data_IF_592299827787
#
_entry.id   IF_592299827787
#
_cell.length_a   1.000
_cell.length_b   1.000
_cell.length_c   1.000
_cell.angle_alpha   90.00
_cell.angle_beta   90.00
_cell.angle_gamma   90.00
#
_symmetry.space_group_name_H-M   'P 1'
#
loop_
_entity.id
_entity.type
_entity.pdbx_description
1 polymer ?
#
# COMPACT_ATOMS: atom_id res chain seq x y z
N UNK A 1 -78.89 -24.48 -10.72
CA UNK A 1 -77.87 -23.77 -11.92
C UNK A 1 -77.73 -22.81 -12.00
N UNK A 2 -76.21 -21.90 -11.62
CA UNK A 2 -74.46 -22.98 -11.54
C UNK A 2 -74.33 -22.04 -10.66
N UNK A 3 -73.21 -22.43 -10.12
CA UNK A 3 -72.68 -21.49 -8.69
C UNK A 3 -71.16 -21.01 -9.07
N UNK A 4 -71.48 -19.67 -7.98
CA UNK A 4 -70.77 -18.49 -8.01
C UNK A 4 -69.39 -19.21 -7.80
N UNK A 5 -67.89 -19.30 -8.59
CA UNK A 5 -66.75 -20.17 -8.20
C UNK A 5 -65.84 -18.39 -7.00
N UNK A 6 -66.01 -18.27 -6.10
CA UNK A 6 -65.37 -17.57 -5.18
C UNK A 6 -64.21 -18.27 -5.10
N UNK A 7 -62.93 -17.78 -6.41
CA UNK A 7 -61.81 -17.75 -6.56
C UNK A 7 -60.92 -17.35 -5.08
N UNK A 8 -61.10 -18.64 -4.54
CA UNK A 8 -59.92 -18.10 -2.84
C UNK A 8 -58.84 -17.70 -3.32
N UNK A 9 -58.00 -16.15 -3.45
CA UNK A 9 -56.86 -15.94 -3.52
C UNK A 9 -56.20 -16.77 -2.72
N UNK A 10 -55.68 -18.07 -2.85
CA UNK A 10 -54.72 -18.25 -1.92
C UNK A 10 -53.28 -17.24 -2.67
N UNK A 11 -52.50 -16.49 -0.58
CA UNK A 11 -51.75 -16.17 -1.03
C UNK A 11 -50.67 -16.47 -1.43
N UNK A 12 -49.84 -16.04 -2.34
CA UNK A 12 -48.72 -16.88 -2.80
C UNK A 12 -47.87 -15.91 -2.13
N UNK A 13 -47.14 -16.87 -1.50
CA UNK A 13 -45.91 -16.76 -0.06
C UNK A 13 -44.96 -16.39 -0.98
N UNK A 14 -45.01 -14.88 -0.90
CA UNK A 14 -43.83 -14.43 -1.63
C UNK A 14 -42.77 -14.91 -1.44
N UNK A 15 -42.07 -15.08 -2.26
CA UNK A 15 -40.55 -15.54 -2.07
C UNK A 15 -39.48 -14.26 -1.66
N UNK A 16 -38.64 -15.13 -0.63
CA UNK A 16 -37.82 -14.00 -0.09
C UNK A 16 -36.86 -12.89 -1.01
N UNK A 17 -36.79 -13.55 -2.31
CA UNK A 17 -36.54 -12.62 -3.50
C UNK A 17 -37.41 -12.02 -3.62
N UNK A 18 -38.57 -11.80 -3.80
CA UNK A 18 -39.83 -10.66 -4.27
C UNK A 18 -39.38 -9.37 -2.97
N UNK A 19 -39.48 -9.96 -2.02
CA UNK A 19 -39.52 -8.84 -0.63
C UNK A 19 -38.05 -7.84 -1.17
N UNK A 20 -36.67 -8.54 -1.53
CA UNK A 20 -35.86 -8.05 -1.86
C UNK A 20 -35.40 -7.03 -2.95
N UNK A 21 -35.90 -7.48 -3.54
CA UNK A 21 -36.72 -7.21 -5.11
C UNK A 21 -37.53 -5.90 -4.94
N UNK A 22 -38.88 -6.46 -4.00
CA UNK A 22 -40.07 -4.81 -3.90
C UNK A 22 -38.78 -3.72 -2.82
N UNK A 23 -37.98 -3.85 -1.91
CA UNK A 23 -37.23 -3.19 -0.98
C UNK A 23 -36.17 -2.23 -2.12
N UNK A 24 -35.30 -3.10 -2.89
CA UNK A 24 -34.45 -2.44 -3.95
C UNK A 24 -35.29 -1.66 -4.75
N UNK A 25 -36.60 -1.49 -5.48
CA UNK A 25 -37.60 -1.00 -6.32
C UNK A 25 -37.56 0.39 -5.32
N UNK A 26 -38.32 0.59 -3.99
CA UNK A 26 -38.87 1.08 -3.56
C UNK A 26 -37.46 2.11 -2.62
N UNK A 27 -36.41 2.00 -2.69
CA UNK A 27 -35.09 2.27 -2.12
C UNK A 27 -34.92 3.19 -4.15
N UNK A 28 -34.80 2.32 -5.07
CA UNK A 28 -35.09 2.80 -6.25
C UNK A 28 -36.20 4.32 -6.84
N UNK A 29 -37.27 3.73 -6.43
CA UNK A 29 -38.34 4.65 -6.60
C UNK A 29 -37.72 6.41 -5.90
N UNK A 30 -37.46 6.21 -4.37
CA UNK A 30 -36.98 7.41 -3.24
C UNK A 30 -35.63 7.83 -4.06
N UNK A 31 -35.01 7.61 -4.81
CA UNK A 31 -34.02 8.10 -5.41
C UNK A 31 -34.59 9.22 -6.58
N UNK A 32 -35.13 8.33 -7.53
CA UNK A 32 -35.79 8.98 -8.18
C UNK A 32 -36.63 10.25 -7.76
N UNK A 33 -37.75 10.34 -7.28
CA UNK A 33 -38.33 11.30 -6.43
C UNK A 33 -37.28 12.84 -5.60
N UNK A 34 -36.11 11.88 -5.05
CA UNK A 34 -35.25 13.23 -4.72
C UNK A 34 -33.87 13.65 -5.72
N UNK A 35 -34.04 12.79 -6.64
CA UNK A 35 -33.29 13.23 -8.03
C UNK A 35 -34.22 14.52 -8.48
N UNK A 36 -35.36 14.24 -8.86
CA UNK A 36 -36.02 15.03 -9.53
C UNK A 36 -36.91 16.08 -8.65
N UNK A 37 -36.86 16.13 -7.34
CA UNK A 37 -36.72 17.21 -6.19
C UNK A 37 -35.80 18.45 -6.24
N UNK A 38 -34.31 17.62 -6.37
CA UNK A 38 -32.95 18.61 -6.47
C UNK A 38 -32.83 18.81 -8.20
N UNK A 39 -33.29 18.54 -8.75
CA UNK A 39 -33.35 18.73 -10.52
C UNK A 39 -31.76 18.37 -10.76
N UNK A 40 -31.37 17.22 -10.13
CA UNK A 40 -30.14 16.43 -10.73
C UNK A 40 -30.50 15.35 -11.22
N UNK A 41 -29.19 14.94 -12.25
CA UNK A 41 -29.74 13.53 -12.42
C UNK A 41 -29.50 12.59 -11.79
N UNK A 42 -30.04 11.14 -11.61
CA UNK A 42 -30.06 10.30 -10.91
C UNK A 42 -28.55 9.15 -11.16
N UNK A 43 -28.36 9.00 -10.18
CA UNK A 43 -26.86 7.95 -9.97
C UNK A 43 -27.25 7.01 -10.76
N UNK A 44 -26.32 6.45 -11.42
CA UNK A 44 -26.43 5.46 -12.26
C UNK A 44 -26.11 3.38 -11.11
N UNK A 45 -25.72 4.01 -10.71
CA UNK A 45 -25.16 3.27 -9.03
C UNK A 45 -24.83 3.45 -7.64
N UNK A 46 -25.73 2.41 -7.21
CA UNK A 46 -25.34 2.93 -5.40
C UNK A 46 -24.79 1.75 -4.76
N UNK A 47 -23.74 2.19 -3.63
CA UNK A 47 -23.48 1.00 -2.92
C UNK A 47 -24.46 1.15 -1.39
N UNK A 48 -24.68 0.21 -1.20
CA UNK A 48 -25.43 0.25 0.09
C UNK A 48 -24.96 -1.08 1.05
N UNK A 49 -24.28 -0.47 2.28
CA UNK A 49 -23.68 -1.24 3.65
C UNK A 49 -24.69 -1.79 4.24
N UNK A 50 -25.20 -3.18 3.92
CA UNK A 50 -26.01 -3.40 5.39
C UNK A 50 -25.38 -4.61 6.07
N UNK A 51 -25.73 -3.99 7.57
CA UNK A 51 -25.43 -4.84 8.54
C UNK A 51 -26.13 -5.45 9.09
N UNK A 52 -26.43 -6.80 9.88
CA UNK A 52 -27.44 -7.49 10.40
C UNK A 52 -26.99 -7.86 11.69
N UNK A 53 -27.90 -7.21 12.72
CA UNK A 53 -27.08 -8.10 13.81
C UNK A 53 -27.65 -9.45 14.06
N UNK A 54 -27.32 -9.75 15.31
CA UNK A 54 -27.93 -11.68 15.58
C UNK A 54 -28.99 -11.99 15.80
N UNK A 55 -30.19 -10.85 16.02
CA UNK A 55 -31.39 -10.73 15.90
C UNK A 55 -32.00 -10.83 14.69
N UNK A 56 -31.57 -10.57 13.50
CA UNK A 56 -32.11 -10.86 11.92
C UNK A 56 -32.52 -9.38 12.32
N UNK A 57 -32.28 -8.43 13.15
CA UNK A 57 -33.04 -6.84 13.02
C UNK A 57 -31.75 -6.13 11.66
N UNK A 58 -32.53 -5.27 11.04
CA UNK A 58 -31.42 -4.32 10.19
C UNK A 58 -31.04 -3.55 11.02
N UNK A 59 -30.25 -2.66 11.79
CA UNK A 59 -29.17 -1.76 12.45
C UNK A 59 -29.24 -1.06 11.66
N UNK A 60 -30.01 -0.25 10.95
CA UNK A 60 -29.44 0.79 10.20
C UNK A 60 -28.91 1.82 11.12
N UNK A 61 -27.40 2.32 10.90
CA UNK A 61 -26.73 3.20 11.92
C UNK A 61 -27.06 4.61 11.33
N UNK A 62 -27.88 4.34 9.82
CA UNK A 62 -28.11 5.89 9.49
C UNK A 62 -29.24 5.53 8.59
N UNK A 63 -30.59 6.11 9.17
CA UNK A 63 -32.29 6.06 8.68
C UNK A 63 -31.91 6.17 6.83
N UNK A 64 -32.67 5.36 5.94
CA UNK A 64 -32.48 5.36 4.74
C UNK A 64 -32.73 7.12 4.00
N UNK A 65 -33.24 7.69 4.77
CA UNK A 65 -33.26 9.32 4.38
C UNK A 65 -31.98 9.67 4.30
N UNK A 66 -31.24 9.07 5.07
CA UNK A 66 -29.97 10.25 5.42
C UNK A 66 -28.92 9.22 4.56
N UNK A 67 -29.25 8.09 3.49
CA UNK A 67 -28.34 7.08 2.39
C UNK A 67 -29.06 8.18 1.19
N UNK A 68 -30.12 8.14 1.19
CA UNK A 68 -30.61 8.65 0.07
C UNK A 68 -30.26 10.28 -0.02
N UNK A 69 -30.23 11.04 1.00
CA UNK A 69 -29.77 12.50 0.63
C UNK A 69 -28.17 12.13 0.65
N UNK A 70 -27.06 11.34 1.39
CA UNK A 70 -25.86 10.95 1.15
C UNK A 70 -25.75 10.85 -0.13
N UNK A 71 -26.58 10.26 -1.05
CA UNK A 71 -26.25 9.83 -2.44
C UNK A 71 -26.40 11.12 -3.25
N UNK A 72 -26.76 11.57 -3.17
CA UNK A 72 -26.87 12.97 -3.74
C UNK A 72 -26.12 14.61 -3.41
N UNK A 73 -25.35 14.05 -2.44
CA UNK A 73 -24.48 15.00 -2.25
C UNK A 73 -23.36 14.61 -3.36
N UNK A 74 -22.67 15.58 -4.04
CA UNK A 74 -21.61 15.97 -4.75
C UNK A 74 -20.28 15.20 -3.74
N UNK A 75 -19.93 14.13 -4.37
CA UNK A 75 -18.76 13.56 -4.31
C UNK A 75 -19.31 11.97 -3.46
N UNK A 76 -20.26 11.52 -3.57
CA UNK A 76 -20.32 9.90 -2.93
C UNK A 76 -20.34 9.22 -4.23
N UNK A 77 -20.23 9.17 -5.47
CA UNK A 77 -20.02 8.50 -6.61
C UNK A 77 -18.56 8.10 -6.55
N UNK A 78 -18.77 6.75 -6.56
CA UNK A 78 -17.40 5.91 -6.89
C UNK A 78 -17.49 5.39 -7.97
N UNK A 79 -17.26 6.89 -9.02
CA UNK A 79 -17.16 6.34 -10.27
C UNK A 79 -16.49 5.16 -10.35
N UNK A 80 -16.35 4.02 -11.17
CA UNK A 80 -15.91 3.04 -11.06
C UNK A 80 -14.59 2.76 -12.26
N UNK A 81 -14.08 3.93 -12.80
CA UNK A 81 -13.09 4.47 -13.59
C UNK A 81 -11.73 4.83 -12.48
N UNK A 82 -11.44 4.30 -11.12
CA UNK A 82 -10.59 4.48 -10.56
C UNK A 82 -10.45 3.57 -9.26
N UNK A 83 -11.14 2.03 -9.43
CA UNK A 83 -10.81 1.03 -9.09
C UNK A 83 -9.52 0.42 -9.67
N UNK A 84 -8.48 0.30 -8.89
CA UNK A 84 -7.18 0.57 -10.09
C UNK A 84 -7.00 1.34 -10.88
N UNK A 85 -7.22 2.92 -10.34
CA UNK A 85 -6.85 3.69 -10.90
C UNK A 85 -5.59 4.16 -11.47
N UNK A 86 -5.65 3.35 -13.65
CA UNK A 86 -4.38 3.70 -14.05
C UNK A 86 -3.42 5.21 -13.60
N UNK A 87 -2.03 5.02 -13.95
CA UNK A 87 -1.41 6.50 -13.71
C UNK A 87 -1.46 6.84 -15.09
N UNK A 88 -1.92 8.28 -15.11
CA UNK A 88 -1.62 8.97 -16.34
C UNK A 88 -0.06 8.53 -16.95
N UNK A 89 -0.02 8.17 -18.11
CA UNK A 89 1.28 7.93 -19.13
C UNK A 89 1.32 9.48 -20.02
N UNK A 90 2.38 9.94 -19.48
CA UNK A 90 2.54 11.26 -20.59
C UNK A 90 3.18 10.92 -21.67
N UNK A 91 4.06 10.04 -21.72
CA UNK A 91 4.27 9.34 -23.40
C UNK A 91 3.44 9.13 -23.68
N UNK A 92 2.50 8.09 -23.15
CA UNK A 92 1.56 7.90 -24.54
C UNK A 92 0.42 8.58 -24.66
N UNK A 93 0.08 9.61 -23.66
CA UNK A 93 -1.07 10.62 -23.10
C UNK A 93 -2.17 10.31 -23.03
N UNK A 94 -2.40 9.13 -21.95
CA UNK A 94 -3.46 8.13 -21.56
C UNK A 94 -3.35 7.24 -20.57
N UNK A 95 -4.32 7.39 -19.61
CA UNK A 95 -4.27 6.07 -18.60
C UNK A 95 -4.24 4.84 -18.91
N UNK A 96 -5.18 4.56 -20.37
CA UNK A 96 -5.35 3.12 -20.78
C UNK A 96 -4.34 1.73 -21.39
N UNK A 97 -2.76 2.70 -21.10
CA UNK A 97 -1.62 1.60 -21.82
C UNK A 97 -1.39 0.88 -21.05
N UNK A 98 -0.26 0.20 -21.17
CA UNK A 98 -0.10 -1.03 -20.23
C UNK A 98 1.15 -0.58 -19.20
N UNK A 99 1.82 0.82 -19.38
CA UNK A 99 2.64 1.35 -18.86
C UNK A 99 1.78 2.03 -17.28
N UNK A 100 0.68 1.84 -17.72
CA UNK A 100 -0.65 2.53 -16.29
C UNK A 100 -0.60 2.00 -15.71
N UNK A 101 -0.23 0.51 -15.31
CA UNK A 101 -0.90 -0.28 -14.13
C UNK A 101 1.06 -1.29 -14.12
N UNK A 102 0.95 -1.65 -12.79
CA UNK A 102 2.32 -2.43 -12.37
C UNK A 102 1.89 -3.63 -12.54
N UNK A 103 2.86 -4.34 -13.64
CA UNK A 103 3.17 -5.38 -14.27
C UNK A 103 2.87 -6.95 -12.79
N UNK A 104 3.31 -6.95 -11.98
CA UNK A 104 3.64 -7.17 -10.69
C UNK A 104 2.28 -6.76 -9.28
N UNK A 105 1.28 -7.41 -8.52
CA UNK A 105 0.97 -6.77 -7.41
C UNK A 105 1.80 -6.72 -6.19
N UNK A 106 2.97 -6.65 -6.37
CA UNK A 106 4.18 -6.51 -5.19
C UNK A 106 5.11 -4.92 -6.07
N UNK A 107 5.08 -4.87 -6.94
CA UNK A 107 5.04 -3.48 -7.54
C UNK A 107 4.46 -2.37 -6.95
N UNK A 108 5.12 -1.04 -7.01
CA UNK A 108 5.07 0.31 -6.34
C UNK A 108 4.77 1.35 -7.29
N UNK A 109 4.63 2.36 -7.19
CA UNK A 109 4.99 3.27 -8.26
C UNK A 109 5.88 4.18 -7.66
N UNK A 110 6.62 4.54 -8.43
CA UNK A 110 8.49 5.09 -7.95
C UNK A 110 8.41 6.34 -8.31
N UNK A 111 7.26 6.91 -8.88
CA UNK A 111 7.70 8.40 -9.80
C UNK A 111 7.45 8.34 -11.32
N UNK A 112 8.38 8.99 -12.60
CA UNK A 112 7.83 9.15 -13.38
C UNK A 112 9.63 8.99 -13.97
N UNK A 113 9.79 8.28 -15.26
CA UNK A 113 11.06 7.90 -15.95
C UNK A 113 10.85 9.42 -16.86
N UNK A 114 12.21 10.19 -17.07
CA UNK A 114 12.30 11.36 -17.97
C UNK A 114 11.35 11.46 -19.06
N UNK A 115 10.67 10.37 -19.52
CA UNK A 115 9.98 10.89 -20.53
C UNK A 115 8.74 10.96 -20.32
N UNK A 116 8.40 10.66 -18.81
CA UNK A 116 6.85 10.66 -18.47
C UNK A 116 6.38 9.33 -18.01
N UNK A 117 6.81 8.26 -18.89
CA UNK A 117 6.27 6.74 -18.39
C UNK A 117 6.19 6.46 -17.17
N UNK A 118 5.28 6.20 -16.34
CA UNK A 118 5.34 5.22 -14.80
C UNK A 118 6.08 4.43 -14.96
N UNK A 119 7.09 4.23 -13.21
CA UNK A 119 8.38 3.52 -13.02
C UNK A 119 7.84 2.53 -12.24
N UNK A 120 7.81 1.79 -12.07
CA UNK A 120 7.06 0.56 -11.20
C UNK A 120 7.99 -0.34 -10.32
N UNK A 121 8.22 -0.33 -9.28
CA UNK A 121 9.49 -1.19 -8.44
C UNK A 121 8.82 -1.69 -7.61
N UNK A 122 9.73 -3.12 -7.15
CA UNK A 122 9.29 -3.92 -5.80
C UNK A 122 9.45 -3.00 -4.74
N UNK A 123 8.95 -2.98 -3.84
CA UNK A 123 8.88 -2.45 -2.98
C UNK A 123 9.99 -3.07 -1.90
N UNK A 124 10.94 -3.29 -1.99
CA UNK A 124 12.30 -3.51 -1.23
C UNK A 124 13.51 -2.60 -2.27
N UNK A 125 13.33 -2.42 -3.74
CA UNK A 125 13.88 -1.74 -4.63
C UNK A 125 13.59 -0.20 -4.08
N UNK A 126 12.34 -0.07 -4.16
CA UNK A 126 11.41 1.25 -3.32
C UNK A 126 12.32 1.94 -2.17
N UNK A 127 12.22 0.96 -1.47
CA UNK A 127 13.04 1.32 -0.10
C UNK A 127 14.27 1.48 -0.37
N UNK A 128 15.25 0.70 -1.28
CA UNK A 128 16.52 0.77 -1.32
C UNK A 128 16.81 1.97 -1.99
N UNK A 129 15.97 2.90 -2.91
CA UNK A 129 16.07 4.06 -3.40
C UNK A 129 15.76 5.46 -2.75
N UNK A 130 14.57 5.21 -1.89
CA UNK A 130 14.12 6.32 -1.06
C UNK A 130 14.53 6.13 0.43
N UNK A 131 14.87 5.33 1.32
CA UNK A 131 15.67 4.98 2.33
C UNK A 131 14.33 5.27 3.75
N UNK A 132 13.26 5.03 3.63
CA UNK A 132 12.40 4.97 5.02
C UNK A 132 13.21 4.87 6.28
N UNK A 133 12.93 5.48 6.95
CA UNK A 133 12.87 5.24 8.80
C UNK A 133 12.31 3.94 8.37
N UNK A 134 13.14 3.10 9.45
CA UNK A 134 12.91 1.73 9.83
C UNK A 134 12.57 0.43 8.40
N UNK A 135 13.16 0.75 7.85
CA UNK A 135 14.01 -0.24 6.52
C UNK A 135 14.12 -1.33 7.38
N UNK A 136 14.87 -1.54 8.20
CA UNK A 136 15.42 -2.65 9.01
C UNK A 136 14.78 -3.76 9.62
N UNK A 137 13.59 -3.27 10.34
CA UNK A 137 12.48 -4.49 10.64
C UNK A 137 11.60 -4.55 9.19
N UNK A 138 12.08 -4.56 8.47
CA UNK A 138 11.59 -5.44 7.27
C UNK A 138 12.33 -6.80 6.99
N UNK A 139 13.80 -6.82 7.61
CA UNK A 139 14.40 -8.21 7.55
C UNK A 139 14.45 -8.68 8.85
N UNK A 140 13.93 -8.70 10.28
CA UNK A 140 13.59 -9.15 11.22
C UNK A 140 13.36 -10.67 11.02
N UNK A 141 13.12 -11.57 12.03
CA UNK A 141 12.46 -12.64 11.95
C UNK A 141 10.86 -12.12 12.11
N UNK A 142 10.35 -11.65 12.24
CA UNK A 142 8.73 -10.72 12.52
C UNK A 142 8.94 -9.59 11.03
N UNK A 143 8.78 -9.90 9.96
CA UNK A 143 9.25 -9.11 9.08
C UNK A 143 8.18 -7.74 9.90
N UNK A 144 8.59 -6.21 9.94
CA UNK A 144 7.58 -5.46 10.32
C UNK A 144 6.92 -4.75 9.03
N UNK A 145 5.70 -4.25 9.07
CA UNK A 145 5.19 -3.77 7.79
C UNK A 145 5.94 -2.54 7.39
N UNK A 146 5.98 -1.44 6.39
CA UNK A 146 7.15 -0.55 6.31
C UNK A 146 5.80 0.39 5.80
N UNK A 147 5.58 1.93 6.18
CA UNK A 147 5.11 2.56 5.59
C UNK A 147 5.60 3.90 5.36
N UNK A 148 5.69 4.29 4.16
CA UNK A 148 6.61 5.25 3.13
C UNK A 148 5.87 6.63 2.92
N UNK A 149 6.12 7.70 2.96
CA UNK A 149 5.61 8.72 2.29
C UNK A 149 6.34 9.25 1.45
N UNK A 150 5.84 9.59 -0.22
CA UNK A 150 6.66 9.82 -1.29
C UNK A 150 5.30 10.81 -1.26
N UNK A 151 6.41 12.54 -1.31
CA UNK A 151 5.69 13.89 -1.95
C UNK A 151 5.64 13.76 -3.39
N UNK A 152 5.11 14.92 -4.15
CA UNK A 152 5.26 15.04 -5.96
C UNK A 152 6.49 15.30 -6.01
N UNK A 153 7.16 16.04 -5.68
CA UNK A 153 8.51 16.48 -6.10
C UNK A 153 9.47 15.05 -5.88
N UNK A 154 9.46 14.26 -5.25
CA UNK A 154 9.92 13.07 -5.15
C UNK A 154 9.75 12.05 -5.75
N UNK A 155 8.72 12.04 -7.00
CA UNK A 155 7.83 11.39 -8.00
C UNK A 155 7.59 11.58 -9.19
N UNK A 156 8.10 13.03 -8.96
CA UNK A 156 8.21 13.89 -10.22
C UNK A 156 9.82 13.99 -10.77
N UNK A 157 10.56 14.18 -9.87
CA UNK A 157 12.28 14.62 -9.52
C UNK A 157 12.74 14.21 -11.18
N UNK A 158 13.07 12.68 -11.59
CA UNK A 158 13.65 12.62 -12.66
C UNK A 158 12.31 12.88 -13.95
N UNK A 159 11.87 13.49 -13.77
CA UNK A 159 10.80 13.92 -15.49
C UNK A 159 11.20 14.78 -15.77
N UNK A 160 11.45 15.30 -17.46
CA UNK A 160 11.56 16.65 -17.93
C UNK A 160 10.68 17.62 -18.25
N UNK A 161 10.90 18.91 -18.14
CA UNK A 161 9.61 19.86 -17.94
C UNK A 161 8.96 19.77 -19.45
N UNK A 162 8.80 18.99 -20.38
CA UNK A 162 8.56 18.99 -21.58
C UNK A 162 6.79 18.00 -21.70
N UNK A 163 7.69 17.11 -20.44
CA UNK A 163 6.52 15.97 -19.69
C UNK A 163 5.20 16.23 -18.66
N UNK A 164 5.62 17.74 -18.20
CA UNK A 164 4.32 18.30 -17.15
C UNK A 164 3.64 19.33 -17.34
N UNK A 165 3.21 19.50 -18.39
CA UNK A 165 2.09 20.75 -18.46
C UNK A 165 1.15 20.02 -19.73
N UNK A 166 -0.24 20.40 -19.32
CA UNK A 166 -1.06 20.81 -19.53
C UNK A 166 -2.07 19.42 -19.97
N UNK A 167 -1.84 18.33 -20.21
CA UNK A 167 -2.48 16.82 -20.48
C UNK A 167 -2.86 15.70 -19.41
N UNK A 168 -2.32 15.97 -18.30
CA UNK A 168 -3.13 14.35 -17.78
C UNK A 168 -4.69 15.00 -17.27
N UNK A 169 -5.34 14.28 -17.26
CA UNK A 169 -7.15 13.80 -17.00
C UNK A 169 -7.15 14.11 -14.89
N UNK A 170 -5.16 13.78 -14.43
CA UNK A 170 -4.95 13.75 -13.21
C UNK A 170 -3.38 13.72 -12.95
N UNK A 171 -2.88 14.45 -11.55
CA UNK A 171 -1.76 14.30 -10.74
C UNK A 171 -1.79 13.87 -9.77
N UNK A 172 -0.82 12.78 -10.04
CA UNK A 172 -0.31 12.66 -8.47
C UNK A 172 0.53 13.63 -7.44
N UNK A 173 -0.33 14.16 -6.43
CA UNK A 173 0.37 15.23 -5.17
C UNK A 173 0.88 14.46 -4.45
N UNK A 174 1.47 13.15 -4.11
CA UNK A 174 1.96 12.37 -3.77
C UNK A 174 1.67 11.04 -2.53
N UNK A 175 2.00 10.15 -2.47
CA UNK A 175 1.27 8.72 -1.64
C UNK A 175 1.67 8.19 -0.56
N UNK A 176 1.21 7.39 -0.02
CA UNK A 176 2.17 6.39 0.80
C UNK A 176 1.77 4.69 0.41
N UNK A 177 2.81 4.19 0.64
CA UNK A 177 2.94 3.13 0.44
C UNK A 177 3.16 2.48 1.78
N UNK A 178 2.47 1.07 1.27
CA UNK A 178 2.40 0.24 2.79
C UNK A 178 2.58 -0.87 2.40
N UNK A 179 3.32 -1.56 3.02
CA UNK A 179 3.85 -3.50 2.63
C UNK A 179 4.95 -3.82 3.39
N UNK A 180 4.95 -5.23 3.77
CA UNK A 180 4.49 -6.43 2.66
C UNK A 180 3.08 -7.11 3.50
N UNK A 181 1.68 -6.69 3.12
CA UNK A 181 0.39 -7.03 3.57
C UNK A 181 -0.18 -8.14 2.85
N UNK A 182 -0.59 -9.22 3.47
CA UNK A 182 -1.42 -10.33 2.69
C UNK A 182 -3.12 -9.94 2.66
N UNK A 183 -3.56 -10.40 2.00
CA UNK A 183 -4.33 -9.93 1.12
C UNK A 183 -6.05 -9.84 2.33
N UNK A 184 -5.67 -10.65 3.21
CA UNK A 184 -6.77 -10.63 4.31
C UNK A 184 -6.20 -9.57 5.19
N UNK A 185 -5.69 -8.51 4.99
CA UNK A 185 -4.99 -7.40 6.06
C UNK A 185 -4.87 -7.91 7.30
N UNK A 186 -4.27 -9.19 7.51
CA UNK A 186 -4.35 -10.37 8.83
C UNK A 186 -2.84 -10.41 9.16
N UNK A 187 -2.91 -10.89 10.08
CA UNK A 187 -1.27 -11.20 10.33
C UNK A 187 -0.80 -12.67 10.88
N UNK A 188 -1.64 -13.26 9.57
CA UNK A 188 -1.28 -14.98 9.45
C UNK A 188 -1.26 -15.88 7.96
N UNK A 189 -0.39 -14.97 7.45
CA UNK A 189 -0.57 -15.95 6.05
C UNK A 189 0.80 -15.70 5.35
N UNK A 190 1.10 -16.95 4.39
CA UNK A 190 2.34 -17.58 3.73
C UNK A 190 2.80 -16.26 2.68
N UNK A 191 4.01 -16.38 2.81
CA UNK A 191 5.06 -15.68 2.09
C UNK A 191 4.02 -15.09 0.60
N UNK A 192 3.84 -15.89 -0.11
CA UNK A 192 3.48 -16.06 -1.50
C UNK A 192 2.31 -15.09 -2.18
N UNK A 193 1.47 -14.75 -0.89
CA UNK A 193 0.11 -13.56 -1.54
C UNK A 193 0.30 -12.52 -1.26
N UNK A 194 2.12 -11.88 -0.72
CA UNK A 194 1.92 -10.86 0.00
C UNK A 194 1.79 -9.98 -1.11
N UNK A 195 1.08 -8.55 -1.19
CA UNK A 195 1.44 -7.40 -1.94
C UNK A 195 1.43 -5.93 -1.34
N UNK A 196 1.67 -4.71 -2.56
CA UNK A 196 1.81 -3.92 -1.56
C UNK A 196 0.50 -2.82 -1.78
N UNK A 197 0.17 -2.24 -0.80
CA UNK A 197 -0.80 -1.06 -0.78
C UNK A 197 0.04 0.08 -1.30
N UNK A 198 -0.59 1.00 -1.69
CA UNK A 198 -0.63 2.69 -2.33
C UNK A 198 -1.46 3.01 -2.80
N UNK A 199 -1.64 3.97 -1.56
CA UNK A 199 -2.59 4.97 -1.52
C UNK A 199 -2.10 6.22 -1.63
N UNK A 200 -2.48 6.79 -2.83
CA UNK A 200 -2.12 8.29 -3.81
C UNK A 200 -3.40 9.04 -3.25
N UNK A 201 -2.70 10.40 -3.42
CA UNK A 201 -3.71 11.71 -3.35
C UNK A 201 -2.99 11.71 -4.89
N UNK A 202 -4.69 12.46 -5.74
CA UNK A 202 -4.61 12.76 -7.15
C UNK A 202 -5.30 14.16 -6.85
N UNK A 203 -4.90 15.37 -7.82
CA UNK A 203 -5.67 15.87 -8.16
C UNK A 203 -6.64 15.49 -9.70
N UNK A 204 -7.87 16.16 -9.76
CA UNK A 204 -8.55 15.79 -10.55
C UNK A 204 -8.76 17.12 -11.63
N UNK A 205 -9.02 17.07 -12.95
CA UNK A 205 -9.51 18.47 -13.25
C UNK A 205 -10.74 18.31 -13.63
N UNK A 206 -11.64 19.17 -13.01
CA UNK A 206 -13.10 19.08 -12.86
C UNK A 206 -13.55 19.96 -14.33
N UNK A 207 -13.25 21.25 -14.60
CA UNK A 207 -13.46 21.92 -16.00
C UNK A 207 -12.78 23.22 -15.36
N UNK A 208 -13.62 24.37 -15.57
CA UNK A 208 -13.09 25.67 -15.80
C UNK A 208 -11.87 26.12 -14.05
N UNK A 209 -10.83 25.50 -14.33
CA UNK A 209 -9.48 25.75 -13.34
C UNK A 209 -10.13 25.09 -12.21
N UNK A 210 -11.02 24.24 -11.90
CA UNK A 210 -11.57 23.55 -10.83
C UNK A 210 -10.86 22.25 -10.76
N UNK A 211 -10.26 22.44 -9.48
CA UNK A 211 -9.51 20.69 -9.30
C UNK A 211 -10.63 19.96 -7.84
N UNK A 212 -10.74 18.82 -8.13
CA UNK A 212 -11.23 17.83 -6.99
C UNK A 212 -9.54 17.13 -6.48
N UNK A 213 -9.92 16.98 -5.38
CA UNK A 213 -8.88 15.90 -4.34
C UNK A 213 -9.75 14.63 -4.41
N UNK A 214 -8.50 13.55 -4.87
CA UNK A 214 -9.26 12.28 -4.98
C UNK A 214 -8.25 11.42 -4.55
N UNK A 215 -8.62 10.24 -3.57
CA UNK A 215 -7.65 8.97 -3.15
C UNK A 215 -7.54 7.94 -5.15
N UNK A 216 -6.20 7.44 -4.94
CA UNK A 216 -6.80 6.25 -5.95
C UNK A 216 -5.64 4.88 -4.92
N UNK A 217 -6.19 4.10 -5.27
CA UNK A 217 -6.01 2.46 -4.31
C UNK A 217 -4.81 1.90 -5.91
N UNK A 218 -3.74 1.37 -4.98
CA UNK A 218 -3.16 0.50 -6.30
C UNK A 218 -2.80 -0.55 -5.36
N UNK A 219 -2.51 -2.10 -5.84
CA UNK A 219 -2.64 -2.97 -5.15
C UNK A 219 -3.72 -3.61 -4.56
N UNK A 220 -4.32 -2.92 -3.90
CA UNK A 220 -6.08 -3.48 -3.44
C UNK A 220 -7.32 -2.81 -3.60
N UNK A 221 -7.97 -2.99 -3.76
CA UNK A 221 -9.74 -2.20 -4.24
C UNK A 221 -9.97 -1.93 -2.75
N UNK A 222 -11.23 -1.16 -3.12
CA UNK A 222 -12.34 -0.95 -1.71
C UNK A 222 -12.84 -2.07 -1.62
N UNK A 223 -13.47 -2.72 -2.47
CA UNK A 223 -14.14 -4.21 -2.33
C UNK A 223 -13.46 -5.03 -1.44
N UNK A 224 -11.79 -5.30 -2.30
CA UNK A 224 -11.03 -6.33 -0.96
C UNK A 224 -11.12 -5.48 0.04
N UNK A 225 -10.86 -4.12 0.61
CA UNK A 225 -10.89 -3.70 1.59
C UNK A 225 -12.32 -3.69 2.71
N UNK A 226 -13.14 -4.06 2.06
CA UNK A 226 -14.51 -3.81 2.84
C UNK A 226 -14.54 -5.25 3.22
N UNK A 227 -14.36 -6.63 2.02
CA UNK A 227 -14.78 -7.70 2.16
C UNK A 227 -13.57 -8.44 3.17
N UNK A 228 -12.42 -7.92 3.33
CA UNK A 228 -11.48 -7.67 4.48
C UNK A 228 -12.10 -7.73 5.87
N UNK A 229 -12.32 -6.35 5.88
CA UNK A 229 -13.15 -6.09 6.98
C UNK A 229 -14.59 -6.62 7.60
N UNK A 230 -15.35 -7.35 6.71
CA UNK A 230 -16.56 -8.04 6.71
C UNK A 230 -16.21 -9.09 7.49
N UNK A 231 -15.23 -9.77 6.73
CA UNK A 231 -15.15 -11.30 7.12
C UNK A 231 -14.38 -11.59 8.96
N UNK A 232 -14.33 -10.28 9.47
CA UNK A 232 -13.39 -10.13 11.59
C UNK A 232 -14.74 -9.81 12.33
N UNK A 233 -15.10 -10.31 13.42
CA UNK A 233 -16.07 -10.53 14.38
C UNK A 233 -15.43 -9.07 14.93
N UNK A 234 -16.25 -7.90 15.00
CA UNK A 234 -15.93 -7.50 16.14
C UNK A 234 -15.80 -5.59 15.65
N UNK A 235 -15.65 -5.29 14.15
CA UNK A 235 -15.15 -4.05 13.86
C UNK A 235 -14.04 -3.55 14.31
N UNK A 236 -12.99 -4.05 14.67
CA UNK A 236 -11.39 -3.74 15.27
C UNK A 236 -10.33 -4.19 14.43
N UNK A 237 -10.77 -4.66 13.46
CA UNK A 237 -9.84 -5.38 12.08
C UNK A 237 -8.90 -4.27 11.94
N UNK A 238 -7.79 -4.86 11.03
CA UNK A 238 -6.92 -3.51 10.64
C UNK A 238 -7.47 -3.10 9.75
N UNK A 239 -8.40 -4.25 8.89
CA UNK A 239 -8.93 -3.89 7.19
C UNK A 239 -10.10 -2.83 7.53
N UNK A 240 -10.87 -3.00 8.81
CA UNK A 240 -12.25 -1.71 9.04
C UNK A 240 -11.44 -0.89 9.27
N UNK A 241 -10.39 -0.76 10.02
CA UNK A 241 -9.68 0.62 10.63
C UNK A 241 -9.71 1.43 9.20
N UNK A 242 -8.50 0.23 8.44
CA UNK A 242 -8.11 0.81 6.89
C UNK A 242 -9.51 1.59 6.46
N UNK A 243 -10.51 1.12 6.21
CA UNK A 243 -11.61 1.48 5.58
C UNK A 243 -11.97 2.70 6.27
N UNK A 244 -12.60 2.91 7.40
CA UNK A 244 -12.23 4.40 7.99
C UNK A 244 -11.43 5.13 7.82
N UNK A 245 -10.42 4.67 7.95
CA UNK A 245 -9.61 5.99 7.83
C UNK A 245 -9.45 6.55 5.97
N UNK A 246 -9.81 5.24 5.34
CA UNK A 246 -10.02 5.69 3.70
C UNK A 246 -10.96 6.52 3.48
N UNK A 247 -11.87 6.19 3.94
CA UNK A 247 -13.45 7.17 4.12
C UNK A 247 -13.29 8.27 4.57
N UNK A 248 -13.17 8.33 5.88
CA UNK A 248 -12.10 10.05 6.42
C UNK A 248 -11.61 10.36 5.37
N UNK A 249 -10.64 9.70 4.94
CA UNK A 249 -9.90 10.94 4.38
C UNK A 249 -9.93 11.42 2.60
N UNK A 250 -10.87 10.24 2.22
CA UNK A 250 -11.68 10.84 1.42
C UNK A 250 -12.86 11.92 0.80
N UNK A 251 -13.61 11.89 2.73
CA UNK A 251 -14.31 13.14 3.06
C UNK A 251 -13.67 14.47 2.81
N UNK A 252 -12.15 14.29 3.80
CA UNK A 252 -11.78 15.19 4.23
C UNK A 252 -11.00 16.06 2.37
N UNK A 253 -10.40 15.18 1.56
CA UNK A 253 -10.15 15.57 0.55
C UNK A 253 -11.29 16.17 -0.52
N UNK A 254 -12.50 16.00 -0.62
CA UNK A 254 -13.42 16.28 -1.27
C UNK A 254 -13.66 17.57 -0.83
N UNK A 255 -13.77 17.44 0.85
CA UNK A 255 -13.96 19.04 1.29
C UNK A 255 -12.96 20.49 1.78
N UNK A 256 -11.79 20.00 0.75
CA UNK A 256 -10.76 20.47 0.66
C UNK A 256 -10.42 21.98 -0.12
N UNK A 257 -11.07 21.90 -1.42
CA UNK A 257 -11.16 23.12 -2.67
C UNK A 257 -11.56 24.29 -1.68
N UNK A 258 -13.09 24.16 -1.23
CA UNK A 258 -13.64 25.34 -0.26
C UNK A 258 -12.75 25.99 0.89
N UNK A 259 -12.01 24.85 1.55
CA UNK A 259 -11.40 25.04 2.67
C UNK A 259 -10.03 25.91 2.42
N UNK A 260 -9.41 25.76 0.80
CA UNK A 260 -8.49 26.14 0.67
C UNK A 260 -8.84 27.64 0.42
N UNK A 261 -9.94 27.58 -0.89
CA UNK A 261 -10.02 29.01 -0.90
C UNK A 261 -10.37 30.58 -0.16
N UNK A 262 -10.59 29.71 1.39
CA UNK A 262 -10.35 30.71 2.27
C UNK A 262 -8.83 31.13 3.04
N UNK A 263 -8.24 30.46 2.84
CA UNK A 263 -6.74 30.57 2.83
C UNK A 263 -6.40 31.80 2.59
N UNK A 264 -5.07 32.00 3.33
CA UNK A 264 -3.99 33.36 2.37
C UNK A 264 -3.33 32.66 1.85
N UNK A 265 -2.25 33.17 1.15
CA UNK A 265 -0.95 32.39 -0.02
C UNK A 265 -1.90 31.87 -1.41
N UNK A 266 -0.65 32.08 -2.54
CA UNK A 266 -0.82 30.89 -3.57
C UNK A 266 -1.83 30.03 -3.83
N UNK A 267 -2.75 29.24 -4.69
CA UNK A 267 -3.29 28.34 -4.66
C UNK A 267 -2.37 27.08 -4.30
N UNK A 268 -1.04 26.81 -4.82
CA UNK A 268 -0.20 26.26 -4.93
C UNK A 268 0.25 25.68 -3.73
N UNK A 269 0.77 26.49 -2.90
CA UNK A 269 1.27 26.62 -1.88
C UNK A 269 0.10 26.45 -0.73
N UNK A 270 -0.95 26.93 -1.05
CA UNK A 270 -2.07 26.50 -0.34
C UNK A 270 -2.24 24.87 0.41
N UNK A 271 -2.40 23.98 -1.10
CA UNK A 271 -2.02 22.23 -1.68
C UNK A 271 -1.30 22.25 -1.25
N UNK A 272 0.27 22.34 -1.63
CA UNK A 272 0.94 21.61 -1.04
C UNK A 272 1.49 21.46 0.66
N UNK A 273 1.05 22.76 1.41
CA UNK A 273 0.61 22.33 3.23
C UNK A 273 -0.18 21.41 3.35
N UNK A 274 -1.28 21.44 2.55
CA UNK A 274 -2.62 20.98 2.75
C UNK A 274 -2.34 19.35 2.30
N UNK A 275 -2.19 18.83 1.43
CA UNK A 275 -1.24 17.90 0.92
C UNK A 275 -0.08 17.12 1.63
N UNK A 276 1.16 17.47 1.95
CA UNK A 276 1.67 17.94 3.21
C UNK A 276 1.11 16.98 4.32
N UNK A 277 0.31 17.55 5.32
CA UNK A 277 -0.68 17.36 6.29
C UNK A 277 -1.64 16.47 6.24
N UNK A 278 -2.00 16.44 5.29
CA UNK A 278 -2.62 15.05 4.73
C UNK A 278 -2.02 13.42 4.72
N UNK A 279 -0.89 13.82 3.78
CA UNK A 279 -0.01 12.47 3.75
C UNK A 279 0.86 12.61 5.64
N UNK A 280 1.14 13.22 5.94
CA UNK A 280 1.72 12.88 7.54
C UNK A 280 0.80 12.52 8.35
N UNK A 281 -0.23 13.01 8.25
CA UNK A 281 -1.46 11.95 9.02
C UNK A 281 -2.08 10.69 8.57
N UNK A 282 -2.25 10.53 7.43
CA UNK A 282 -2.48 8.79 6.77
C UNK A 282 -1.31 7.85 6.90
N UNK A 283 -0.02 8.62 7.15
CA UNK A 283 1.31 8.02 7.36
C UNK A 283 0.91 6.98 8.97
N UNK A 284 0.77 8.45 9.57
CA UNK A 284 0.70 7.93 11.39
C UNK A 284 -0.55 6.99 11.43
N UNK A 285 -1.49 7.18 10.94
CA UNK A 285 -2.57 6.76 11.26
C UNK A 285 -2.62 5.16 10.59
N UNK A 286 -2.20 4.96 9.34
CA UNK A 286 -1.65 3.91 9.02
C UNK A 286 -0.98 3.00 9.69
N UNK A 287 0.63 3.47 10.03
CA UNK A 287 0.95 2.69 10.25
C UNK A 287 0.86 2.10 11.78
N UNK A 288 0.07 3.21 12.51
CA UNK A 288 -0.97 2.41 13.87
C UNK A 288 -1.62 2.08 13.49
N UNK A 289 -2.45 1.33 12.64
CA UNK A 289 -3.49 0.88 12.36
C UNK A 289 -2.78 -1.31 11.97
N UNK A 290 -1.30 -0.69 11.61
CA UNK A 290 -0.39 -1.92 11.13
C UNK A 290 0.36 -2.12 12.76
N UNK A 291 0.83 -1.53 13.20
CA UNK A 291 1.87 -1.19 14.04
C UNK A 291 1.38 -2.43 15.37
N UNK A 292 -0.26 -2.49 16.00
CA UNK A 292 -0.15 -3.44 16.59
C UNK A 292 -0.16 -4.73 16.68
N UNK A 293 -0.16 -5.46 15.46
CA UNK A 293 0.50 -6.67 14.70
C UNK A 293 1.97 -7.13 15.45
N UNK A 294 2.65 -5.67 16.14
CA UNK A 294 4.25 -6.20 16.67
C UNK A 294 4.41 -6.02 17.80
N UNK A 295 2.76 -5.69 18.94
CA UNK A 295 2.84 -6.59 20.24
C UNK A 295 2.82 -7.65 20.97
N UNK A 296 3.90 -8.37 21.00
CA UNK A 296 4.23 -9.40 21.84
C UNK A 296 5.20 -9.95 21.83
N UNK A 297 6.18 -9.38 22.43
CA UNK A 297 7.33 -9.82 23.66
C UNK A 297 8.48 -8.95 23.47
N UNK A 298 8.16 -8.16 25.05
CA UNK A 298 9.06 -7.59 25.91
C UNK A 298 10.70 -8.26 25.33
N UNK A 299 10.34 -9.56 25.34
CA UNK A 299 12.01 -10.09 25.48
C UNK A 299 12.42 -9.70 23.93
N UNK A 300 12.16 -9.28 22.85
CA UNK A 300 12.98 -8.88 21.42
C UNK A 300 13.43 -7.25 21.70
N UNK A 301 13.37 -7.07 22.50
CA UNK A 301 14.26 -5.30 23.10
C UNK A 301 15.31 -5.88 24.02
N UNK A 302 14.86 -7.02 24.72
CA UNK A 302 16.25 -6.99 25.49
C UNK A 302 17.57 -8.31 24.19
N UNK A 303 16.85 -8.38 23.65
CA UNK A 303 17.96 -9.60 22.52
C UNK A 303 18.31 -8.21 21.70
N UNK A 304 18.03 -7.44 21.18
CA UNK A 304 18.44 -6.09 21.00
C UNK A 304 19.30 -5.54 21.53
N UNK A 305 19.94 -5.82 22.53
CA UNK A 305 20.82 -5.40 23.55
C UNK A 305 22.25 -6.48 23.51
N UNK A 306 21.80 -7.51 23.32
CA UNK A 306 22.61 -8.64 23.67
C UNK A 306 23.50 -9.33 22.10
N UNK A 307 23.03 -8.53 21.44
CA UNK A 307 23.77 -8.75 19.77
C UNK A 307 23.64 -10.61 19.04
N UNK A 308 22.35 -10.97 19.87
CA UNK A 308 22.55 -12.33 19.08
C UNK A 308 21.60 -13.08 18.34
N UNK A 309 22.23 -13.12 17.25
CA UNK A 309 20.84 -13.35 16.22
C UNK A 309 21.67 -15.47 15.82
N UNK A 310 21.19 -16.41 15.53
CA UNK A 310 21.95 -17.49 14.93
C UNK A 310 22.29 -17.27 13.45
N UNK A 311 23.50 -17.34 13.49
CA UNK A 311 24.40 -17.66 12.46
C UNK A 311 24.67 -18.66 11.78
N UNK A 312 24.11 -20.12 11.82
CA UNK A 312 25.39 -21.36 11.60
C UNK A 312 25.51 -21.06 10.26
N UNK A 313 24.34 -21.22 9.26
CA UNK A 313 24.59 -21.73 7.78
C UNK A 313 25.64 -20.61 7.11
N UNK A 314 25.18 -18.89 7.41
CA UNK A 314 25.44 -18.17 6.84
C UNK A 314 27.47 -18.22 7.21
N UNK A 315 27.78 -18.33 8.40
CA UNK A 315 29.11 -18.65 8.84
C UNK A 315 29.75 -19.71 8.39
N UNK A 316 29.16 -21.06 7.96
CA UNK A 316 29.64 -22.32 7.95
C UNK A 316 29.92 -22.12 5.97
N UNK A 317 28.65 -21.31 5.53
CA UNK A 317 28.83 -20.80 4.09
C UNK A 317 30.19 -20.17 3.65
N UNK A 318 30.62 -18.59 4.94
CA UNK A 318 31.66 -18.34 4.60
C UNK A 318 32.89 -18.46 5.02
N UNK A 319 33.03 -19.21 5.98
CA UNK A 319 34.39 -19.77 6.75
C UNK A 319 35.46 -20.53 5.48
N UNK A 320 34.65 -20.91 4.19
CA UNK A 320 35.10 -21.67 3.21
C UNK A 320 35.87 -20.86 2.01
N UNK A 321 35.30 -19.82 1.64
CA UNK A 321 34.96 -18.80 0.63
C UNK A 321 36.45 -17.99 0.29
N UNK A 322 36.65 -18.94 -1.05
CA UNK A 322 38.31 -18.12 -0.79
C UNK A 322 38.37 -16.06 -1.63
N UNK A 323 39.60 -15.53 -1.91
CA UNK A 323 39.48 -14.37 -1.76
C UNK A 323 38.87 -13.68 -3.04
N UNK A 324 39.03 -14.23 -4.08
CA UNK A 324 38.36 -14.04 -5.17
C UNK A 324 36.38 -13.76 -5.03
N UNK A 325 36.06 -14.45 -3.97
CA UNK A 325 34.66 -14.11 -3.84
C UNK A 325 34.05 -13.40 -2.95
N UNK A 326 35.51 -12.70 -2.15
CA UNK A 326 35.02 -11.43 -1.11
C UNK A 326 35.18 -10.25 -1.92
N UNK A 327 34.09 -9.21 -1.60
CA UNK A 327 34.19 -7.96 -2.38
C UNK A 327 34.09 -6.94 -1.46
N UNK A 328 34.65 -5.80 -1.11
CA UNK A 328 34.01 -4.69 -0.21
C UNK A 328 33.16 -3.65 -0.92
N UNK A 329 32.22 -3.50 -0.10
CA UNK A 329 31.03 -2.57 -0.88
C UNK A 329 31.37 -1.24 -0.69
N UNK A 330 31.98 -0.19 -1.10
CA UNK A 330 32.27 1.10 -1.48
C UNK A 330 31.60 1.72 -0.28
N UNK A 331 29.94 1.76 -1.19
CA UNK A 331 29.01 2.52 -0.62
C UNK A 331 28.38 1.89 0.66
N UNK A 332 28.50 0.95 1.16
CA UNK A 332 27.40 0.60 1.84
C UNK A 332 29.17 0.32 3.44
N UNK A 333 30.11 0.10 3.11
CA UNK A 333 30.99 0.02 4.10
C UNK A 333 31.10 -1.40 4.59
N UNK A 334 30.92 -2.40 3.35
CA UNK A 334 30.43 -3.95 4.32
C UNK A 334 31.27 -4.67 3.04
N UNK A 335 31.38 -6.00 3.94
CA UNK A 335 32.33 -7.01 3.11
C UNK A 335 31.02 -7.83 2.30
N UNK A 336 31.13 -8.22 1.74
CA UNK A 336 30.10 -9.10 0.57
C UNK A 336 30.95 -10.81 0.33
N UNK A 337 30.44 -11.57 0.97
CA UNK A 337 31.00 -12.85 0.48
C UNK A 337 30.22 -13.70 -0.26
N UNK A 338 30.77 -14.06 -1.37
CA UNK A 338 29.70 -14.82 -2.40
C UNK A 338 29.93 -16.61 -2.43
N UNK A 339 28.92 -17.16 -1.01
CA UNK A 339 28.79 -18.74 -1.19
C UNK A 339 28.12 -19.00 -2.42
N UNK A 340 27.89 -20.32 -2.43
CA UNK A 340 27.45 -21.23 -3.45
C UNK A 340 25.76 -20.74 -4.09
N UNK A 341 25.45 -21.32 -5.17
CA UNK A 341 24.25 -21.07 -6.05
C UNK A 341 24.02 -19.49 -5.79
N UNK A 342 24.65 -18.59 -6.53
CA UNK A 342 24.84 -17.51 -6.81
C UNK A 342 23.84 -16.20 -5.25
N UNK A 343 24.27 -16.93 -4.06
CA UNK A 343 23.79 -16.59 -2.72
C UNK A 343 24.92 -15.60 -2.34
N UNK A 344 25.01 -14.53 -1.72
CA UNK A 344 25.97 -13.44 -1.40
C UNK A 344 25.84 -13.37 0.49
N UNK A 345 26.34 -13.23 1.36
CA UNK A 345 26.67 -13.07 2.75
C UNK A 345 27.20 -11.88 2.60
N UNK A 346 26.59 -11.02 3.66
CA UNK A 346 26.92 -9.58 3.80
C UNK A 346 27.27 -9.26 5.23
N UNK A 347 28.71 -8.67 5.54
CA UNK A 347 29.16 -8.96 6.92
C UNK A 347 29.82 -7.57 7.25
N UNK A 348 29.57 -6.84 8.42
CA UNK A 348 30.04 -5.58 8.80
C UNK A 348 31.59 -5.56 9.09
N UNK A 349 32.29 -4.93 8.95
CA UNK A 349 33.78 -4.76 9.44
C UNK A 349 34.05 -5.28 10.71
N UNK A 350 33.43 -5.47 11.68
CA UNK A 350 33.33 -5.85 12.70
C UNK A 350 33.56 -7.56 12.38
N UNK A 351 33.18 -7.69 11.48
CA UNK A 351 32.86 -9.59 10.92
C UNK A 351 31.67 -9.73 11.67
N UNK A 352 30.20 -8.93 11.63
CA UNK A 352 28.66 -9.22 11.81
C UNK A 352 28.45 -9.58 10.93
N UNK A 353 27.15 -10.57 10.50
CA UNK A 353 26.33 -11.18 9.81
C UNK A 353 25.06 -9.98 9.40
N UNK A 354 25.23 -9.22 8.36
CA UNK A 354 24.62 -8.13 8.04
C UNK A 354 23.16 -8.73 7.68
N UNK A 355 23.36 -9.43 6.54
CA UNK A 355 22.33 -10.14 5.28
C UNK A 355 22.63 -11.58 5.07
N UNK A 356 21.97 -11.72 4.06
CA UNK A 356 21.96 -12.73 3.07
C UNK A 356 20.86 -12.64 1.92
N UNK A 357 21.94 -12.36 0.83
CA UNK A 357 20.61 -12.12 -0.41
C UNK A 357 20.86 -13.27 -1.55
N UNK A 358 20.21 -13.30 -2.65
CA UNK A 358 20.76 -13.87 -4.13
C UNK A 358 20.59 -12.76 -5.07
N UNK A 359 21.97 -12.81 -5.54
CA UNK A 359 21.87 -11.94 -6.85
C UNK A 359 21.67 -12.54 -7.84
N UNK A 360 21.04 -11.52 -8.71
CA UNK A 360 20.17 -11.97 -10.32
C UNK A 360 21.83 -12.07 -11.32
N UNK A 361 21.54 -12.49 -12.25
CA UNK A 361 22.67 -12.78 -13.42
C UNK A 361 23.25 -11.55 -13.72
N UNK A 362 24.60 -11.63 -13.81
CA UNK A 362 25.05 -10.21 -14.05
C UNK A 362 25.28 -8.92 -13.09
N UNK A 363 24.85 -9.11 -12.36
CA UNK A 363 24.48 -8.06 -10.87
C UNK A 363 25.79 -8.04 -10.10
N UNK A 364 26.76 -8.94 -10.28
CA UNK A 364 28.25 -8.49 -9.96
C UNK A 364 29.03 -7.67 -10.88
N UNK A 365 28.93 -7.98 -12.16
CA UNK A 365 29.73 -7.55 -13.09
C UNK A 365 29.25 -6.02 -13.23
N UNK A 366 28.14 -5.64 -13.10
CA UNK A 366 27.55 -4.65 -13.05
C UNK A 366 27.78 -3.47 -12.09
N UNK A 367 28.36 -4.38 -10.91
CA UNK A 367 28.29 -3.55 -9.43
C UNK A 367 30.07 -3.36 -9.32
N UNK A 368 30.98 -3.99 -10.14
CA UNK A 368 32.23 -4.39 -10.05
C UNK A 368 32.58 -3.14 -11.22
N UNK A 369 31.97 -3.09 -12.70
CA UNK A 369 32.12 -2.49 -13.61
C UNK A 369 31.79 -0.40 -13.14
N UNK A 370 30.99 -0.82 -12.17
CA UNK A 370 30.77 1.09 -11.80
C UNK A 370 31.63 0.74 -10.29
N UNK A 371 32.04 0.31 -10.13
CA UNK A 371 33.61 -0.01 -8.47
C UNK A 371 32.46 0.70 -7.57
N UNK A 372 31.63 0.15 -7.42
CA UNK A 372 30.88 -0.06 -6.52
C UNK A 372 31.17 -0.78 -5.23
N UNK A 373 31.06 -2.08 -5.78
CA UNK A 373 31.85 -3.30 -5.30
C UNK A 373 33.38 -3.26 -5.39
N UNK A 374 34.37 -3.72 -5.15
CA UNK A 374 35.86 -3.93 -5.49
C UNK A 374 35.76 -4.91 -4.74
N UNK A 375 37.17 -5.41 -5.31
CA UNK A 375 37.96 -6.90 -5.03
C UNK A 375 38.74 -6.40 -3.79
N UNK A 376 38.21 -6.73 -2.85
CA UNK A 376 39.60 -7.00 -0.87
C UNK A 376 40.65 -6.80 -1.34
N UNK A 377 41.56 -6.63 -0.04
CA UNK A 377 42.83 -6.93 0.02
C UNK A 377 43.26 -8.44 0.34
N UNK A 378 44.29 -8.78 0.31
CA UNK A 378 44.68 -9.37 1.32
C UNK A 378 44.51 -9.63 3.03
N UNK A 379 45.26 -8.61 3.17
CA UNK A 379 44.93 -8.14 4.29
C UNK A 379 43.72 -7.93 5.32
N UNK A 380 42.64 -7.62 4.47
CA UNK A 380 41.51 -7.16 5.06
C UNK A 380 40.68 -8.54 4.75
N UNK A 381 40.89 -9.57 3.75
CA UNK A 381 40.52 -10.88 3.96
C UNK A 381 40.55 -11.23 5.08
N UNK A 382 41.95 -12.02 5.51
CA UNK A 382 42.45 -12.06 6.59
C UNK A 382 42.03 -11.89 7.73
N UNK A 383 41.95 -10.52 8.15
CA UNK A 383 41.16 -9.97 9.16
C UNK A 383 39.71 -10.30 9.19
N UNK A 384 39.04 -10.20 7.73
CA UNK A 384 37.50 -11.12 8.38
C UNK A 384 37.43 -12.46 8.63
N UNK A 385 38.08 -12.91 7.83
CA UNK A 385 38.08 -14.48 8.39
C UNK A 385 38.50 -14.59 9.36
N UNK A 386 39.62 -14.28 10.44
CA UNK A 386 39.65 -14.19 11.95
C UNK A 386 38.73 -13.88 12.64
N UNK A 387 37.98 -12.70 12.70
CA UNK A 387 36.74 -12.33 13.12
C UNK A 387 35.79 -13.14 12.81
N UNK A 388 35.63 -13.98 11.78
CA UNK A 388 34.54 -14.82 11.33
C UNK A 388 34.11 -16.22 12.22
N UNK A 389 35.95 -16.48 12.22
CA UNK A 389 36.70 -18.02 12.92
C UNK A 389 36.17 -17.75 14.31
N UNK A 390 36.57 -16.78 15.25
CA UNK A 390 36.55 -16.38 16.71
C UNK A 390 35.29 -16.11 17.21
N UNK A 391 33.70 -15.78 16.61
CA UNK A 391 32.54 -15.82 16.76
C UNK A 391 32.27 -16.97 16.48
N UNK A 392 32.57 -17.88 16.18
CA UNK A 392 32.06 -19.43 15.61
C UNK A 392 31.78 -20.49 17.31
N UNK A 393 32.84 -19.99 17.85
CA UNK A 393 33.19 -20.87 18.84
C UNK A 393 32.49 -20.48 20.20
N UNK A 394 32.08 -19.17 20.38
CA UNK A 394 31.65 -18.74 21.48
C UNK A 394 30.91 -18.79 22.39
N UNK A 395 29.87 -20.50 21.57
CA UNK A 395 28.85 -20.63 22.29
C UNK A 395 28.39 -22.28 22.47
N UNK A 396 29.51 -22.95 22.75
CA UNK A 396 28.75 -24.19 22.50
C UNK A 396 29.24 -24.64 24.31
N UNK A 397 29.71 -23.94 25.41
CA UNK A 397 29.79 -23.48 27.00
C UNK A 397 28.30 -23.02 27.26
N UNK A 398 27.22 -23.37 27.68
CA UNK A 398 26.16 -23.55 28.83
C UNK A 398 25.34 -24.26 27.89
N UNK A 399 24.91 -25.48 28.28
CA UNK A 399 24.12 -26.37 28.64
C UNK A 399 24.60 -27.89 29.95
N UNK A 400 24.54 -27.17 30.83
CA UNK A 400 24.62 -27.74 32.05
C UNK A 400 23.92 -27.24 33.31
#
# INVERSE_FOLDING_TARGET
MGASKSSRNRGRKEQPSDRIAQALRMIHGALKSEAARRGRDRPNTITLDLAFDETGEVSWHRSADVLISAAFEPGTDPSPEYEHGPLWCFQCKTDGCGHSRPDDPRQTFAGYTATGKPKWLGLLDLCLTFRPQGMDSLFGPKPSIVVMALTDNQLSDERLPQFTEGHGTHRVLGQIVVGLLNPKLDASSHHDDKRTLTIQVLSVKTGEGEFEYRLNLIGFTLNEIADAASKTRGGRSPAERLRRLISKTQARLHAAPQKLATLTGTQEERRAIFIEKTLKTLKRDVSQIFSSQIGRTEHARVRHLSGQRPTRKAWDDSKRVPLERVLYDKRHKTYVVIGKRSRAHIFSPAGLHVTSLRLQSGEIDRKLKRERWVQVTQDDYESLMAKLKSRGDTRVVNDQ
#
